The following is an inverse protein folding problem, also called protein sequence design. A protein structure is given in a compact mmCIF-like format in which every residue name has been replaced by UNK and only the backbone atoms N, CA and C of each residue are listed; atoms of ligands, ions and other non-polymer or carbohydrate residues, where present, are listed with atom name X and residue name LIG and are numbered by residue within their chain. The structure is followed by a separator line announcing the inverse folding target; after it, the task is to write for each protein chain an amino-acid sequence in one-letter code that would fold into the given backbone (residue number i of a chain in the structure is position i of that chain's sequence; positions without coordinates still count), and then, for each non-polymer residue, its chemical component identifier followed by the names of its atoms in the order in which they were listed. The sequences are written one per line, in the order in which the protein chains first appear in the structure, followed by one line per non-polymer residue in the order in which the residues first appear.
data_IF_538469986794
#
_entry.id   IF_538469986794
#
_cell.length_a   1.000
_cell.length_b   1.000
_cell.length_c   1.000
_cell.angle_alpha   90.00
_cell.angle_beta   90.00
_cell.angle_gamma   90.00
#
_symmetry.space_group_name_H-M   'P 1'
#
loop_
_entity.id
_entity.type
_entity.pdbx_description
1 polymer ?
#
# COMPACT_ATOMS: atom_id res chain seq x y z
N UNK A 1 27.94 62.27 -4.54
CA UNK A 1 26.74 61.14 -4.37
C UNK A 1 27.55 59.92 -5.64
N UNK A 2 28.36 59.18 -5.24
CA UNK A 2 28.94 57.97 -5.51
C UNK A 2 28.56 56.79 -5.69
N UNK A 3 28.44 56.30 -6.64
CA UNK A 3 27.42 54.88 -6.61
C UNK A 3 28.56 53.91 -7.05
N UNK A 4 29.20 52.96 -5.82
CA UNK A 4 29.72 51.68 -6.36
C UNK A 4 29.94 50.71 -7.46
N UNK A 5 31.11 50.46 -8.11
CA UNK A 5 31.10 49.36 -9.15
C UNK A 5 30.68 48.18 -8.89
N UNK A 6 30.00 47.55 -9.76
CA UNK A 6 30.25 45.68 -9.44
C UNK A 6 31.78 45.39 -9.64
N UNK A 7 32.22 44.62 -8.43
CA UNK A 7 33.63 44.20 -9.01
C UNK A 7 33.46 42.85 -9.68
N UNK A 8 33.57 42.90 -11.17
CA UNK A 8 33.74 41.72 -11.75
C UNK A 8 34.62 41.24 -11.67
N UNK A 9 35.05 39.97 -10.58
CA UNK A 9 35.92 38.96 -10.20
C UNK A 9 35.90 37.96 -11.49
N UNK A 10 36.58 38.05 -12.01
CA UNK A 10 36.82 37.22 -13.11
C UNK A 10 38.84 36.67 -12.90
N UNK A 11 38.20 35.52 -12.27
CA UNK A 11 39.34 34.40 -11.80
C UNK A 11 39.95 34.46 -13.37
N UNK A 12 41.61 34.47 -12.87
CA UNK A 12 42.23 33.72 -14.01
C UNK A 12 42.27 32.71 -14.75
N UNK A 13 42.27 32.47 -16.26
CA UNK A 13 41.99 30.94 -16.75
C UNK A 13 42.77 29.96 -16.08
N UNK A 14 44.22 30.09 -15.74
CA UNK A 14 44.62 29.25 -14.44
C UNK A 14 43.94 29.16 -13.17
N UNK A 15 43.41 29.62 -12.31
CA UNK A 15 42.51 29.79 -11.05
C UNK A 15 40.98 29.00 -11.84
N UNK A 16 40.68 29.16 -12.42
CA UNK A 16 39.06 28.31 -13.08
C UNK A 16 39.62 27.02 -13.34
N UNK A 17 40.93 26.35 -13.87
CA UNK A 17 41.35 25.44 -14.34
C UNK A 17 41.73 24.35 -13.12
N UNK A 18 42.33 25.39 -11.89
CA UNK A 18 42.62 24.76 -10.59
C UNK A 18 41.13 24.45 -9.54
N UNK A 19 40.00 25.13 -9.80
CA UNK A 19 38.85 24.93 -9.22
C UNK A 19 38.25 23.55 -10.29
N UNK A 20 38.46 23.73 -11.17
CA UNK A 20 37.91 21.97 -11.93
C UNK A 20 38.57 20.84 -11.80
N UNK A 21 40.14 21.23 -11.46
CA UNK A 21 40.65 20.30 -10.92
C UNK A 21 40.26 19.76 -9.33
N UNK A 22 40.26 20.57 -8.49
CA UNK A 22 39.25 20.24 -7.61
C UNK A 22 38.34 19.67 -7.42
N UNK A 23 37.27 20.09 -8.12
CA UNK A 23 35.97 19.38 -8.55
C UNK A 23 35.81 17.77 -9.19
N UNK A 24 37.10 17.65 -9.69
CA UNK A 24 37.55 16.35 -10.58
C UNK A 24 37.54 15.37 -9.47
N UNK A 25 38.90 15.81 -8.74
CA UNK A 25 38.97 15.56 -7.73
C UNK A 25 38.33 14.52 -6.39
N UNK A 26 37.20 15.91 -5.49
CA UNK A 26 36.23 15.33 -5.20
C UNK A 26 35.42 14.34 -5.62
N UNK A 27 35.17 14.36 -6.59
CA UNK A 27 34.49 13.50 -7.59
C UNK A 27 34.86 12.05 -7.70
N UNK A 28 36.31 11.99 -7.95
CA UNK A 28 37.07 10.81 -7.65
C UNK A 28 36.98 10.27 -6.43
N UNK A 29 37.32 11.13 -5.59
CA UNK A 29 37.09 10.09 -3.93
C UNK A 29 36.22 9.62 -3.66
N UNK A 30 34.86 10.40 -4.16
CA UNK A 30 33.26 10.33 -3.56
C UNK A 30 33.21 8.61 -4.48
N UNK A 31 33.81 8.46 -6.04
CA UNK A 31 33.12 7.55 -6.87
C UNK A 31 34.40 6.23 -5.96
N UNK A 32 35.81 6.42 -5.59
CA UNK A 32 36.49 5.48 -4.77
C UNK A 32 35.81 4.80 -3.34
N UNK A 33 35.34 5.69 -2.60
CA UNK A 33 34.34 5.28 -1.62
C UNK A 33 33.45 4.44 -1.73
N UNK A 34 32.93 4.73 -3.15
CA UNK A 34 31.82 4.11 -3.48
C UNK A 34 32.30 2.53 -3.60
N UNK A 35 33.34 2.47 -4.40
CA UNK A 35 34.25 1.47 -4.96
C UNK A 35 34.53 0.63 -3.18
N UNK A 36 34.94 1.36 -2.20
CA UNK A 36 35.89 0.49 -1.55
C UNK A 36 34.52 0.20 -0.69
N UNK A 37 33.51 0.81 -0.59
CA UNK A 37 32.33 0.21 0.50
C UNK A 37 31.84 -1.20 -0.61
N UNK A 38 31.52 -1.27 -2.07
CA UNK A 38 31.52 -2.02 -2.48
C UNK A 38 32.37 -3.61 -2.32
N UNK A 39 33.67 -3.23 -2.31
CA UNK A 39 34.84 -4.18 -2.10
C UNK A 39 34.48 -4.99 -0.78
N UNK A 40 34.12 -3.96 -0.36
CA UNK A 40 33.79 -4.03 1.56
C UNK A 40 32.53 -5.20 1.65
N UNK A 41 31.97 -4.67 0.95
CA UNK A 41 30.45 -5.98 1.09
C UNK A 41 30.55 -7.22 0.36
N UNK A 42 31.45 -7.27 -0.56
CA UNK A 42 31.77 -8.46 -1.47
C UNK A 42 32.97 -9.12 -0.40
N UNK A 43 33.73 -8.55 0.22
CA UNK A 43 34.68 -9.12 1.18
C UNK A 43 33.94 -9.95 2.60
N UNK A 44 33.08 -8.95 2.71
CA UNK A 44 32.19 -9.12 4.06
C UNK A 44 31.22 -10.60 3.71
N UNK A 45 31.00 -10.82 2.52
CA UNK A 45 30.10 -11.99 1.95
C UNK A 45 30.92 -13.11 1.58
N UNK A 46 32.16 -12.77 1.47
CA UNK A 46 33.47 -14.09 0.63
C UNK A 46 34.47 -14.29 2.65
N UNK A 47 34.14 -13.76 3.67
CA UNK A 47 35.12 -13.86 4.41
C UNK A 47 34.02 -14.32 5.75
N UNK A 48 32.76 -13.61 6.01
CA UNK A 48 32.07 -14.12 7.40
C UNK A 48 31.88 -15.61 7.36
N UNK A 49 31.61 -16.42 6.51
CA UNK A 49 31.14 -17.99 6.15
C UNK A 49 29.67 -18.23 6.76
N UNK A 50 29.38 -17.09 7.43
CA UNK A 50 27.72 -17.41 7.49
C UNK A 50 27.26 -16.78 6.46
N UNK A 51 27.08 -18.18 5.45
CA UNK A 51 25.77 -19.00 4.56
C UNK A 51 25.63 -17.85 3.52
N UNK A 52 25.62 -18.46 2.67
CA UNK A 52 24.70 -17.92 1.57
C UNK A 52 22.97 -18.69 2.31
N UNK A 53 22.28 -17.68 2.53
CA UNK A 53 21.29 -18.08 3.62
C UNK A 53 20.81 -18.79 2.60
N UNK A 54 20.75 -19.75 3.29
CA UNK A 54 19.53 -20.87 2.80
C UNK A 54 18.52 -20.12 2.08
N UNK A 55 18.65 -20.16 0.62
CA UNK A 55 17.75 -19.14 -0.17
C UNK A 55 16.19 -19.50 0.50
N UNK A 56 16.06 -20.68 0.64
CA UNK A 56 14.64 -21.13 1.60
C UNK A 56 15.12 -21.48 2.77
N UNK A 57 13.63 -21.76 3.48
CA UNK A 57 14.18 -22.29 4.71
C UNK A 57 13.81 -23.38 4.89
N UNK A 58 14.21 -23.86 6.39
CA UNK A 58 14.15 -25.23 6.47
C UNK A 58 13.00 -25.74 6.73
N UNK A 59 12.60 -27.26 6.02
CA UNK A 59 10.93 -27.58 5.53
C UNK A 59 10.41 -27.92 7.00
N UNK A 60 11.09 -28.70 7.86
CA UNK A 60 10.96 -28.60 9.12
C UNK A 60 10.22 -27.36 9.88
N UNK A 61 10.56 -26.21 9.28
CA UNK A 61 10.21 -25.00 10.02
C UNK A 61 9.73 -24.02 9.11
N UNK A 62 8.91 -24.77 7.97
CA UNK A 62 7.99 -23.37 7.44
C UNK A 62 7.51 -22.11 7.53
N UNK A 63 8.21 -21.06 7.37
CA UNK A 63 7.51 -19.63 7.57
C UNK A 63 6.01 -19.61 6.89
N UNK A 64 4.87 -19.86 6.94
CA UNK A 64 3.96 -19.87 6.56
C UNK A 64 2.73 -19.14 7.62
N UNK A 65 1.48 -18.24 7.32
CA UNK A 65 0.22 -17.47 7.99
C UNK A 65 -0.37 -18.67 7.78
N UNK A 66 -1.33 -18.64 8.39
CA UNK A 66 -3.12 -19.10 8.56
C UNK A 66 -3.61 -18.31 7.84
N UNK A 67 -4.35 -18.51 6.95
CA UNK A 67 -5.37 -17.09 6.47
C UNK A 67 -6.95 -17.95 6.29
N UNK A 68 -7.76 -17.50 6.99
CA UNK A 68 -9.29 -17.51 7.08
C UNK A 68 -10.04 -16.68 5.90
N UNK A 69 -10.33 -17.31 5.19
CA UNK A 69 -10.93 -16.48 3.94
C UNK A 69 -12.47 -16.56 4.33
N UNK A 70 -13.32 -15.24 4.77
CA UNK A 70 -14.65 -15.51 4.79
C UNK A 70 -15.35 -15.17 3.68
N UNK A 71 -16.42 -16.39 3.36
CA UNK A 71 -16.97 -16.67 2.08
C UNK A 71 -18.28 -15.60 2.25
N UNK A 72 -18.60 -14.70 1.55
CA UNK A 72 -20.29 -14.55 1.81
C UNK A 72 -20.64 -15.51 0.87
N UNK A 73 -22.05 -16.45 1.24
CA UNK A 73 -22.88 -17.18 0.44
C UNK A 73 -24.41 -16.44 0.10
N UNK A 74 -25.05 -15.87 1.34
CA UNK A 74 -26.03 -14.95 1.20
C UNK A 74 -25.91 -13.76 2.17
N UNK A 75 -26.54 -12.75 2.24
CA UNK A 75 -26.60 -11.34 2.43
C UNK A 75 -26.33 -11.59 4.14
N UNK A 76 -26.57 -12.53 5.10
CA UNK A 76 -26.04 -13.02 6.55
C UNK A 76 -25.13 -14.26 6.95
N UNK A 77 -25.22 -15.23 5.57
CA UNK A 77 -24.23 -16.49 6.15
C UNK A 77 -23.66 -16.44 5.40
N UNK A 78 -21.96 -16.55 6.09
CA UNK A 78 -20.56 -16.37 5.44
C UNK A 78 -20.15 -17.72 5.80
N UNK A 79 -19.38 -18.26 5.32
CA UNK A 79 -18.35 -19.64 5.68
C UNK A 79 -17.19 -19.66 5.77
N UNK A 80 -16.09 -20.27 6.47
CA UNK A 80 -14.80 -19.66 6.87
C UNK A 80 -13.89 -20.89 5.51
N UNK A 81 -13.19 -20.65 4.52
CA UNK A 81 -12.57 -21.25 4.31
C UNK A 81 -11.05 -21.31 4.98
N UNK A 82 -10.20 -22.14 5.72
CA UNK A 82 -8.67 -21.66 5.94
C UNK A 82 -7.78 -22.61 5.14
N UNK A 83 -6.88 -22.14 4.96
CA UNK A 83 -5.39 -22.42 4.15
C UNK A 83 -3.89 -21.90 4.58
N UNK A 84 -2.79 -22.82 4.90
CA UNK A 84 -1.88 -22.02 5.06
C UNK A 84 -1.33 -21.79 4.10
N UNK A 85 -0.76 -20.62 4.23
CA UNK A 85 -0.11 -19.59 2.64
C UNK A 85 1.80 -19.58 2.73
N UNK A 86 1.96 -19.93 2.65
CA UNK A 86 4.01 -19.87 2.45
C UNK A 86 4.47 -18.39 2.80
N UNK A 87 5.49 -17.47 3.22
CA UNK A 87 6.04 -16.48 3.19
C UNK A 87 7.39 -16.50 2.76
N UNK A 88 7.07 -14.89 1.72
CA UNK A 88 8.68 -15.30 1.22
C UNK A 88 9.31 -14.22 1.82
N UNK A 89 10.68 -14.70 2.58
CA UNK A 89 10.58 -13.34 3.63
C UNK A 89 9.96 -12.64 4.50
N UNK A 90 9.02 -13.55 5.03
CA UNK A 90 8.27 -12.87 5.85
C UNK A 90 7.02 -11.65 4.79
N UNK A 91 6.84 -11.80 3.25
CA UNK A 91 5.60 -11.00 2.70
C UNK A 91 4.88 -11.97 2.00
N UNK A 92 3.88 -11.86 2.08
CA UNK A 92 2.66 -12.69 0.85
C UNK A 92 2.80 -12.55 -0.45
N UNK A 93 2.85 -12.97 -1.35
CA UNK A 93 2.64 -13.01 -2.97
C UNK A 93 0.86 -12.31 -2.87
N UNK A 94 0.07 -11.85 -3.10
CA UNK A 94 -0.92 -10.96 -3.36
C UNK A 94 -1.75 -11.72 -4.23
N UNK A 95 -1.35 -12.26 -5.25
CA UNK A 95 -2.01 -12.92 -6.33
C UNK A 95 -2.66 -14.32 -6.35
N UNK A 96 -0.85 -14.68 -5.06
CA UNK A 96 -1.89 -16.25 -4.46
C UNK A 96 -2.82 -16.64 -3.69
N UNK A 97 -3.12 -15.07 -3.15
CA UNK A 97 -4.18 -15.21 -2.36
C UNK A 97 -5.21 -14.76 -2.86
N UNK A 98 -5.01 -13.70 -4.44
CA UNK A 98 -6.45 -14.00 -4.99
C UNK A 98 -6.85 -15.36 -6.25
N UNK A 99 -6.21 -16.08 -6.42
CA UNK A 99 -5.96 -17.26 -7.18
C UNK A 99 -6.30 -18.25 -6.21
N UNK A 100 -5.82 -18.48 -4.84
CA UNK A 100 -6.52 -19.45 -4.00
C UNK A 100 -8.03 -19.21 -3.28
N UNK A 101 -8.28 -18.25 -3.30
CA UNK A 101 -9.56 -17.73 -2.76
C UNK A 101 -10.29 -17.57 -3.63
N UNK A 102 -10.16 -17.22 -5.14
CA UNK A 102 -10.33 -16.63 -6.04
C UNK A 102 -11.46 -15.12 -5.94
N UNK A 103 -10.67 -14.44 -5.19
CA UNK A 103 -11.02 -13.05 -4.59
C UNK A 103 -10.27 -11.70 -5.59
N UNK A 104 -10.61 -11.10 -6.24
CA UNK A 104 -10.20 -10.71 -7.53
C UNK A 104 -10.25 -9.03 -6.83
N UNK A 105 -10.18 -8.54 -5.24
CA UNK A 105 -10.06 -7.86 -4.11
C UNK A 105 -9.59 -8.32 -3.16
N UNK A 106 -8.93 -8.42 -2.38
CA UNK A 106 -8.39 -8.68 -0.92
C UNK A 106 -9.04 -7.68 0.01
N UNK A 107 -9.95 -7.72 0.50
CA UNK A 107 -9.69 -6.99 2.20
C UNK A 107 -9.05 -8.23 2.99
N UNK A 108 -8.33 -7.77 4.37
CA UNK A 108 -7.82 -8.27 5.29
C UNK A 108 -8.22 -7.33 6.51
N UNK A 109 -8.81 -8.05 7.22
CA UNK A 109 -8.81 -7.27 8.78
C UNK A 109 -7.97 -7.28 9.83
N UNK A 110 -7.94 -5.84 9.79
CA UNK A 110 -6.95 -5.27 10.80
C UNK A 110 -7.75 -4.42 12.04
N UNK A 111 -7.57 -4.50 13.36
CA UNK A 111 -8.64 -4.25 13.95
C UNK A 111 -10.24 -4.23 13.33
N UNK A 112 -10.76 -3.14 13.68
CA UNK A 112 -12.02 -2.81 13.44
C UNK A 112 -12.11 -2.77 11.98
N UNK A 113 -11.29 -2.38 11.17
CA UNK A 113 -11.31 -1.89 9.46
C UNK A 113 -10.89 -3.62 9.18
N UNK A 114 -11.10 -3.50 7.50
CA UNK A 114 -10.90 -3.97 6.47
C UNK A 114 -10.34 -2.86 5.71
N UNK A 115 -8.89 -3.92 5.41
CA UNK A 115 -7.94 -2.94 4.48
C UNK A 115 -7.58 -3.68 3.23
N UNK A 116 -7.57 -2.85 1.95
CA UNK A 116 -7.60 -3.61 1.08
C UNK A 116 -5.85 -3.80 0.73
N UNK A 117 -5.19 -5.27 0.17
CA UNK A 117 -4.26 -5.61 0.07
C UNK A 117 -3.72 -4.87 -1.18
N UNK A 118 -2.99 -4.58 -1.55
CA UNK A 118 -2.17 -4.12 -2.70
C UNK A 118 -0.86 -5.04 -2.91
N UNK A 119 -0.33 -4.27 -3.99
CA UNK A 119 1.03 -5.17 -4.46
C UNK A 119 1.83 -4.00 -4.66
N UNK A 120 3.20 -4.77 -4.40
CA UNK A 120 4.69 -4.05 -4.66
C UNK A 120 4.77 -4.34 -5.92
N UNK A 121 5.90 -3.86 -6.11
CA UNK A 121 6.58 -4.02 -7.37
C UNK A 121 6.86 -5.15 -7.92
N UNK A 122 6.91 -6.39 -6.56
CA UNK A 122 7.77 -7.49 -7.57
C UNK A 122 6.13 -8.38 -6.95
N UNK A 123 5.00 -7.90 -7.01
CA UNK A 123 4.06 -8.35 -6.25
C UNK A 123 3.26 -9.16 -5.16
N UNK A 124 4.18 -8.67 -4.34
CA UNK A 124 4.27 -8.78 -2.79
C UNK A 124 3.25 -7.86 -2.49
N UNK A 125 2.35 -8.33 -1.39
CA UNK A 125 1.62 -7.49 -0.08
C UNK A 125 2.92 -5.97 0.42
N UNK A 126 2.78 -5.05 0.73
CA UNK A 126 4.10 -4.59 1.74
C UNK A 126 3.81 -4.20 3.05
N UNK A 127 3.74 -5.65 3.44
CA UNK A 127 3.93 -6.01 5.21
C UNK A 127 4.49 -6.68 5.42
N UNK A 128 4.92 -7.48 6.03
CA UNK A 128 5.49 -8.18 6.71
C UNK A 128 5.03 -9.00 7.79
N UNK A 129 4.59 -10.14 7.57
CA UNK A 129 3.48 -11.15 8.68
C UNK A 129 4.42 -12.13 9.61
N UNK A 130 4.42 -11.98 11.06
CA UNK A 130 4.72 -13.24 11.47
C UNK A 130 4.35 -14.91 11.40
N UNK A 131 5.50 -15.44 11.10
CA UNK A 131 5.54 -17.13 10.78
C UNK A 131 4.27 -17.33 11.96
N UNK A 132 3.76 -18.64 11.27
CA UNK A 132 2.10 -18.89 11.41
C UNK A 132 1.01 -18.27 12.68
N UNK A 133 1.24 -17.00 12.12
CA UNK A 133 0.46 -16.07 12.48
C UNK A 133 -0.74 -16.25 12.31
N UNK A 134 -1.96 -15.57 12.43
CA UNK A 134 -3.05 -16.08 11.54
C UNK A 134 -3.92 -14.51 10.62
N UNK A 135 -4.55 -14.72 9.58
CA UNK A 135 -5.30 -13.36 8.95
C UNK A 135 -6.79 -14.06 8.84
N UNK A 136 -7.70 -12.89 8.82
CA UNK A 136 -9.09 -12.89 8.34
C UNK A 136 -9.09 -12.73 7.09
N UNK A 137 -9.58 -12.68 6.09
CA UNK A 137 -9.47 -12.12 4.80
C UNK A 137 -10.81 -11.97 4.23
N UNK A 138 -10.96 -11.49 3.39
CA UNK A 138 -12.75 -11.63 2.40
C UNK A 138 -12.60 -10.78 0.92
N UNK A 139 -13.43 -11.08 0.47
CA UNK A 139 -14.08 -10.65 -0.82
C UNK A 139 -14.54 -8.93 -1.04
N UNK A 140 -13.20 -7.97 -0.99
CA UNK A 140 -13.56 -6.45 -1.40
C UNK A 140 -14.31 -6.03 -2.35
N UNK A 141 -15.13 -6.90 -3.62
CA UNK A 141 -15.86 -6.27 -4.35
C UNK A 141 -17.36 -6.46 -3.68
N UNK A 142 -18.10 -4.86 -3.27
CA UNK A 142 -19.05 -5.17 -2.92
C UNK A 142 -20.08 -5.74 -4.01
N UNK A 143 -20.72 -6.65 -3.58
CA UNK A 143 -22.19 -7.31 -4.34
C UNK A 143 -22.89 -5.77 -4.53
N UNK A 144 -22.92 -5.21 -5.64
CA UNK A 144 -24.28 -3.86 -5.64
C UNK A 144 -25.42 -4.93 -5.79
N UNK A 145 -26.10 -4.30 -5.07
CA UNK A 145 -27.77 -4.79 -4.81
C UNK A 145 -28.56 -4.47 -6.03
N UNK A 146 -28.12 -5.15 -7.33
CA UNK A 146 -28.84 -4.95 -8.39
C UNK A 146 -30.28 -4.84 -7.38
N UNK A 147 -30.65 -3.79 -8.23
CA UNK A 147 -32.38 -3.30 -7.66
C UNK A 147 -32.97 -5.03 -8.18
N UNK A 148 -34.06 -4.99 -7.56
CA UNK A 148 -34.80 -6.19 -7.98
C UNK A 148 -35.53 -5.46 -9.60
N UNK A 149 -35.56 -6.18 -10.38
CA UNK A 149 -36.42 -5.69 -12.21
C UNK A 149 -38.04 -6.10 -11.38
N UNK A 150 -38.14 -5.01 -10.96
CA UNK A 150 -39.90 -5.16 -10.40
C UNK A 150 -40.13 -4.21 -9.74
N UNK A 151 -39.60 -2.61 -9.07
CA UNK A 151 -40.34 -2.03 -8.24
C UNK A 151 -40.93 -1.12 -9.57
N UNK A 152 -42.45 -0.36 -9.06
CA UNK A 152 -42.77 0.54 -9.61
C UNK A 152 -42.34 1.82 -8.86
N UNK A 153 -41.97 2.61 -10.24
CA UNK A 153 -42.12 4.51 -9.74
C UNK A 153 -42.10 4.93 -8.37
N UNK A 154 -41.15 5.58 -8.15
CA UNK A 154 -41.02 7.42 -8.02
C UNK A 154 -42.40 7.80 -7.17
N UNK A 155 -42.66 7.84 -6.04
CA UNK A 155 -43.27 8.79 -5.50
C UNK A 155 -42.35 9.93 -4.99
N UNK A 156 -42.23 11.02 -5.09
CA UNK A 156 -41.81 11.92 -4.04
C UNK A 156 -42.60 12.44 -3.15
N UNK A 157 -41.84 12.14 -1.91
CA UNK A 157 -42.48 13.08 -0.70
C UNK A 157 -42.69 14.30 -1.03
N UNK A 158 -43.34 14.86 -1.70
CA UNK A 158 -43.17 16.46 -1.74
C UNK A 158 -43.64 16.96 -0.48
N UNK A 159 -42.65 17.50 0.23
CA UNK A 159 -42.83 18.46 1.62
C UNK A 159 -43.94 19.40 1.82
N UNK A 160 -44.92 19.48 2.87
CA UNK A 160 -45.92 20.48 3.09
C UNK A 160 -45.35 21.91 3.35
N UNK A 161 -45.95 22.78 2.64
CA UNK A 161 -45.76 23.91 2.86
C UNK A 161 -46.93 24.58 3.93
N UNK A 162 -46.19 25.84 5.19
CA UNK A 162 -46.35 26.23 5.92
C UNK A 162 -47.85 27.02 5.44
N UNK A 163 -48.67 27.01 6.66
CA UNK A 163 -49.80 27.89 7.23
C UNK A 163 -50.62 28.95 6.27
N UNK A 164 -51.78 28.60 6.49
CA UNK A 164 -52.80 30.05 7.00
C UNK A 164 -54.05 30.12 7.36
N UNK A 165 -54.39 30.16 8.57
CA UNK A 165 -55.82 30.88 9.25
C UNK A 165 -55.99 31.85 8.68
N UNK A 166 -57.15 32.59 8.68
CA UNK A 166 -58.49 32.25 9.59
C UNK A 166 -59.88 32.16 9.12
N UNK A 167 -61.02 31.78 10.71
CA UNK A 167 -62.12 32.61 10.96
C UNK A 167 -63.17 32.83 9.82
N UNK A 168 -64.78 32.59 9.92
CA UNK A 168 -65.54 32.81 11.20
C UNK A 168 -67.06 32.36 10.97
N UNK A 169 -68.01 32.02 11.80
CA UNK A 169 -69.49 32.06 11.81
C UNK A 169 -69.67 32.72 11.49
N UNK A 170 -70.81 32.65 11.02
CA UNK A 170 -72.68 33.66 10.93
C UNK A 170 -73.68 32.66 10.43
N UNK A 171 -74.77 32.59 11.34
CA UNK A 171 -76.03 31.82 11.73
C UNK A 171 -76.99 32.55 10.52
N UNK A 172 -78.24 31.64 11.02
CA UNK A 172 -79.43 32.36 10.09
C UNK A 172 -80.40 31.62 9.00
N UNK A 173 -81.36 30.99 9.40
CA UNK A 173 -82.32 30.80 10.09
C UNK A 173 -83.41 29.82 9.63
#
# INVERSE_FOLDING_TARGET
PTLPMPEKVSGSPKERGLEQLVHNMERLFTRFADVQRCLTEIRDYTQNGKRVQNVYPHASEPPYVNITCQKQLSENVFIDERRPVLLCEGRLCLRVLQDLFNLPIVEMMYGPLWIVLVADADGFVPLTFKPKGELTVRNGKRKTTLRTPGSPDDSCPSSPAPCQSPTAPTEAS
#
